data_IF_515943906601
#
_entry.id   IF_515943906601
#
_cell.length_a   1.000
_cell.length_b   1.000
_cell.length_c   1.000
_cell.angle_alpha   90.00
_cell.angle_beta   90.00
_cell.angle_gamma   90.00
#
_symmetry.space_group_name_H-M   'P 1'
#
loop_
_entity.id
_entity.type
_entity.pdbx_description
1 polymer ?
#
# COMPACT_ATOMS: atom_id res chain seq x y z
N UNK A 1 9.85 -16.63 10.05
CA UNK A 1 8.95 -15.35 9.88
C UNK A 1 10.86 -14.49 10.44
N UNK A 2 11.31 -13.93 9.31
CA UNK A 2 12.56 -13.37 9.90
C UNK A 2 11.80 -12.05 10.59
N UNK A 3 12.51 -11.60 11.93
CA UNK A 3 12.78 -10.89 12.77
C UNK A 3 13.40 -10.05 12.51
N UNK A 4 13.79 -8.63 11.86
CA UNK A 4 14.29 -7.20 11.89
C UNK A 4 14.70 -7.09 13.20
N UNK A 5 16.08 -6.53 14.01
CA UNK A 5 16.23 -6.37 15.18
C UNK A 5 15.61 -4.76 15.56
N UNK A 6 14.85 -4.38 16.53
CA UNK A 6 14.50 -3.31 16.50
C UNK A 6 13.17 -3.10 16.31
N UNK A 7 11.67 -4.51 16.72
CA UNK A 7 10.96 -4.57 16.17
C UNK A 7 9.60 -3.39 15.94
N UNK A 8 8.97 -2.62 14.67
CA UNK A 8 7.90 -2.04 14.56
C UNK A 8 7.47 -2.59 13.36
N UNK A 9 7.95 -3.66 12.49
CA UNK A 9 7.74 -4.51 11.70
C UNK A 9 8.08 -5.59 11.27
N UNK A 10 6.76 -6.66 11.12
CA UNK A 10 6.75 -7.95 10.55
C UNK A 10 6.58 -7.60 8.76
N UNK A 11 8.21 -8.15 7.91
CA UNK A 11 8.14 -8.67 6.77
C UNK A 11 7.56 -10.31 6.03
N UNK A 12 6.84 -10.35 5.56
CA UNK A 12 6.08 -11.64 5.37
C UNK A 12 6.15 -11.47 3.94
N UNK A 13 6.39 -12.89 3.25
CA UNK A 13 6.47 -13.02 1.93
C UNK A 13 4.77 -13.24 1.38
N UNK A 14 4.26 -12.36 0.41
CA UNK A 14 3.25 -13.04 -0.59
C UNK A 14 3.22 -13.83 -1.65
N UNK A 15 2.93 -15.29 -1.62
CA UNK A 15 2.98 -16.31 -2.31
C UNK A 15 1.69 -16.31 -3.40
N UNK A 16 0.93 -15.43 -3.03
CA UNK A 16 -0.84 -16.00 -3.79
C UNK A 16 -1.21 -13.99 -3.84
N UNK A 17 -2.66 -14.50 -4.62
CA UNK A 17 -3.37 -13.08 -4.72
C UNK A 17 -3.78 -12.34 -3.63
N UNK A 18 -4.25 -13.12 -2.23
CA UNK A 18 -4.42 -12.72 -1.28
C UNK A 18 -3.84 -12.43 -0.29
N UNK A 19 -2.79 -12.80 -0.25
CA UNK A 19 -1.49 -12.73 0.71
C UNK A 19 -1.84 -13.53 1.92
N UNK A 20 -0.83 -13.33 2.82
CA UNK A 20 -1.35 -13.43 4.04
C UNK A 20 -2.03 -13.01 5.19
N UNK A 21 -2.68 -11.75 4.62
CA UNK A 21 -3.51 -11.42 5.48
C UNK A 21 -5.33 -11.60 5.41
N UNK A 22 -5.29 -12.36 4.70
CA UNK A 22 -6.23 -13.57 4.85
C UNK A 22 -6.59 -14.17 5.93
N UNK A 23 -6.00 -14.73 6.55
CA UNK A 23 -5.43 -16.00 7.57
C UNK A 23 -5.10 -15.33 8.82
N UNK A 24 -4.77 -13.58 9.56
CA UNK A 24 -4.13 -13.41 10.39
C UNK A 24 -5.21 -12.99 10.92
N UNK A 25 -5.76 -13.25 12.21
CA UNK A 25 -6.51 -12.93 13.54
C UNK A 25 -6.08 -11.46 13.81
N UNK A 26 -4.71 -11.17 14.28
CA UNK A 26 -4.15 -10.09 14.73
C UNK A 26 -4.70 -8.48 13.96
N UNK A 27 -5.13 -8.39 12.78
CA UNK A 27 -5.04 -7.51 11.80
C UNK A 27 -6.39 -6.78 11.85
N UNK A 28 -6.45 -5.19 12.14
CA UNK A 28 -7.37 -4.72 12.33
C UNK A 28 -7.53 -3.89 11.02
N UNK A 29 -6.54 -3.30 10.09
CA UNK A 29 -6.59 -2.62 9.13
C UNK A 29 -5.38 -3.25 8.04
N UNK A 30 -5.75 -2.54 6.48
CA UNK A 30 -5.49 -2.80 5.29
C UNK A 30 -5.15 -1.40 4.86
N UNK A 31 -3.98 -0.99 4.30
CA UNK A 31 -4.24 0.06 3.81
C UNK A 31 -3.60 0.14 2.29
N UNK A 32 -4.34 0.64 1.37
CA UNK A 32 -4.19 0.47 -0.30
C UNK A 32 -4.12 1.42 -0.95
N UNK A 33 -3.97 1.44 -2.19
CA UNK A 33 -4.04 2.93 -3.15
C UNK A 33 -5.55 2.27 -3.78
N UNK A 34 -5.90 3.46 -4.45
CA UNK A 34 -7.03 3.08 -5.50
C UNK A 34 -6.73 2.14 -6.94
N UNK A 35 -5.69 1.60 -6.99
CA UNK A 35 -5.59 0.24 -8.22
C UNK A 35 -5.71 -0.79 -7.19
N UNK A 36 -5.41 -0.96 -5.78
CA UNK A 36 -5.39 -2.09 -4.74
C UNK A 36 -6.59 -2.79 -4.66
N UNK A 37 -7.25 -1.46 -4.50
CA UNK A 37 -8.73 -1.92 -3.39
C UNK A 37 -9.10 -2.72 -3.60
N UNK A 38 -9.47 -3.55 -5.04
CA UNK A 38 -10.35 -4.79 -5.32
C UNK A 38 -9.60 -5.81 -4.73
N UNK A 39 -8.40 -6.38 -4.46
CA UNK A 39 -7.89 -6.36 -4.02
C UNK A 39 -7.90 -7.04 -2.25
N UNK A 40 -7.76 -5.41 -1.55
CA UNK A 40 -8.47 -5.75 -0.05
C UNK A 40 -9.85 -5.94 -0.15
N UNK A 41 -11.28 -5.42 -1.14
CA UNK A 41 -12.46 -6.13 -1.04
C UNK A 41 -12.18 -7.89 -0.95
N UNK A 42 -11.17 -8.67 -1.98
CA UNK A 42 -11.27 -9.71 -1.94
C UNK A 42 -10.94 -10.63 -0.90
N UNK A 43 -9.88 -10.03 -0.11
CA UNK A 43 -9.07 -10.41 0.93
C UNK A 43 -9.90 -10.31 2.11
N UNK A 44 -11.40 -9.52 2.27
CA UNK A 44 -12.62 -8.98 3.08
C UNK A 44 -13.21 -10.14 2.97
N UNK A 45 -13.95 -11.05 1.85
CA UNK A 45 -14.63 -11.70 0.95
C UNK A 45 -13.93 -12.92 2.05
N UNK A 46 -12.76 -13.58 1.76
CA UNK A 46 -12.01 -14.20 1.97
C UNK A 46 -11.61 -14.46 3.60
N UNK A 47 -11.58 -13.22 4.56
CA UNK A 47 -11.58 -13.32 5.58
C UNK A 47 -12.94 -13.76 6.24
N UNK A 48 -14.19 -13.08 5.44
CA UNK A 48 -15.62 -13.25 6.41
C UNK A 48 -15.99 -14.80 6.01
N UNK A 49 -15.51 -15.78 5.27
CA UNK A 49 -15.64 -17.04 4.61
C UNK A 49 -14.60 -18.03 5.61
N UNK A 50 -14.09 -17.62 6.43
CA UNK A 50 -13.43 -18.09 7.40
C UNK A 50 -13.47 -17.56 8.71
N UNK A 51 -14.60 -16.77 8.97
CA UNK A 51 -15.26 -16.60 10.38
C UNK A 51 -13.89 -15.24 10.98
N UNK A 52 -13.52 -14.77 10.05
CA UNK A 52 -12.38 -13.68 10.48
C UNK A 52 -13.35 -12.36 10.19
N UNK A 53 -12.69 -11.62 11.20
CA UNK A 53 -13.18 -10.11 10.71
C UNK A 53 -13.25 -9.39 10.07
N UNK A 54 -13.56 -8.77 9.61
CA UNK A 54 -13.32 -7.71 7.94
C UNK A 54 -11.99 -6.70 8.88
N UNK A 55 -11.32 -6.27 7.56
CA UNK A 55 -10.54 -5.08 7.97
C UNK A 55 -10.83 -4.22 7.40
N UNK A 56 -10.44 -2.80 8.40
CA UNK A 56 -10.82 -1.55 7.74
C UNK A 56 -10.07 -1.19 6.91
N UNK A 57 -10.61 -0.81 5.81
CA UNK A 57 -9.83 -0.96 4.37
C UNK A 57 -8.98 1.17 4.30
N UNK A 58 -7.90 1.26 4.46
CA UNK A 58 -7.90 2.47 4.40
C UNK A 58 -7.19 3.15 2.86
N UNK A 59 -7.90 3.52 2.38
CA UNK A 59 -7.75 4.09 0.39
C UNK A 59 -6.88 5.33 1.09
N UNK A 60 -5.59 5.17 0.25
CA UNK A 60 -4.35 6.50 0.48
C UNK A 60 -4.10 6.74 -1.26
N UNK A 61 -4.42 7.88 -1.62
CA UNK A 61 -3.66 8.58 -2.43
C UNK A 61 -2.43 8.46 -3.04
N UNK A 62 -2.32 8.22 -4.55
CA UNK A 62 -0.90 7.70 -4.60
C UNK A 62 -0.34 9.40 -4.86
N UNK A 63 0.97 9.71 -5.01
CA UNK A 63 1.70 11.20 -5.00
C UNK A 63 1.81 10.89 -6.60
N UNK A 64 1.30 11.81 -7.61
CA UNK A 64 1.82 12.01 -8.96
C UNK A 64 2.90 12.88 -9.43
N UNK A 65 3.13 13.23 -10.65
CA UNK A 65 3.89 14.01 -11.10
C UNK A 65 3.18 15.08 -11.94
N UNK A 66 3.84 16.37 -11.83
CA UNK A 66 3.38 17.30 -13.06
C UNK A 66 2.16 16.87 -14.03
N UNK A 67 2.45 16.06 -14.62
CA UNK A 67 2.04 15.36 -15.70
C UNK A 67 0.93 14.19 -15.56
N UNK A 68 0.88 14.11 -14.20
CA UNK A 68 -0.40 13.21 -13.49
C UNK A 68 0.20 12.04 -13.35
N UNK A 69 1.16 11.71 -13.45
CA UNK A 69 1.67 10.35 -13.55
C UNK A 69 2.04 10.00 -12.08
N UNK A 70 1.64 8.29 -11.90
CA UNK A 70 2.31 8.23 -10.63
C UNK A 70 3.64 7.95 -10.55
N UNK A 71 4.07 8.66 -9.07
CA UNK A 71 5.33 8.37 -8.70
C UNK A 71 5.61 6.62 -7.79
N UNK A 72 6.68 6.27 -8.64
CA UNK A 72 7.15 4.50 -8.37
C UNK A 72 8.75 4.91 -8.29
N UNK A 73 9.24 3.79 -7.08
CA UNK A 73 10.34 3.64 -7.11
C UNK A 73 11.13 3.60 -8.33
N UNK A 74 10.82 2.43 -8.94
CA UNK A 74 11.18 1.82 -10.79
C UNK A 74 11.47 3.20 -11.24
N UNK A 75 10.59 4.15 -11.15
CA UNK A 75 10.63 5.18 -12.06
C UNK A 75 11.34 6.13 -11.86
N UNK A 76 11.41 6.62 -10.73
CA UNK A 76 12.30 7.30 -9.76
C UNK A 76 13.74 6.76 -10.29
N UNK A 77 14.13 5.46 -9.83
CA UNK A 77 15.43 4.88 -10.31
C UNK A 77 15.80 5.20 -11.61
N UNK A 78 14.80 4.62 -12.42
CA UNK A 78 15.51 5.14 -13.47
C UNK A 78 15.57 6.37 -14.62
N UNK A 79 14.32 7.48 -13.80
CA UNK A 79 14.89 8.38 -14.30
C UNK A 79 16.44 9.35 -13.54
N UNK A 80 16.22 9.03 -12.52
CA UNK A 80 18.32 9.51 -11.68
C UNK A 80 19.39 8.47 -12.45
N UNK A 81 19.08 7.14 -12.94
CA UNK A 81 19.84 6.89 -13.97
C UNK A 81 20.42 7.82 -15.16
N UNK A 82 19.15 7.88 -15.78
CA UNK A 82 19.31 9.15 -17.14
C UNK A 82 19.63 10.85 -16.67
N UNK A 83 19.82 10.67 -15.80
CA UNK A 83 19.83 11.99 -15.45
C UNK A 83 18.47 13.09 -15.25
N UNK A 84 17.64 12.49 -15.69
CA UNK A 84 16.06 13.20 -15.62
C UNK A 84 15.50 13.35 -14.74
N UNK A 85 16.38 13.15 -13.37
CA UNK A 85 15.32 13.29 -11.82
C UNK A 85 15.27 14.86 -11.97
N UNK A 86 13.78 14.92 -11.88
CA UNK A 86 13.39 16.46 -11.12
C UNK A 86 13.50 16.03 -9.41
N UNK A 87 13.52 17.24 -8.73
CA UNK A 87 12.92 17.39 -7.56
C UNK A 87 11.50 17.01 -7.37
N UNK A 88 10.87 16.09 -6.12
CA UNK A 88 9.05 16.63 -6.44
C UNK A 88 9.21 16.83 -5.21
N UNK A 89 8.22 17.84 -4.70
CA UNK A 89 8.23 18.29 -3.38
C UNK A 89 6.66 17.85 -3.58
N UNK A 90 6.30 16.85 -2.72
CA UNK A 90 4.89 16.39 -2.21
C UNK A 90 4.24 17.32 -1.90
N UNK A 91 2.89 17.54 -2.33
CA UNK A 91 2.02 18.11 -1.56
C UNK A 91 1.68 17.80 -0.35
N UNK A 92 1.65 18.60 1.08
CA UNK A 92 1.14 18.46 2.47
C UNK A 92 0.30 17.11 1.96
N UNK A 93 0.50 16.37 2.66
CA UNK A 93 -0.98 15.53 3.31
C UNK A 93 -1.61 15.89 4.33
N UNK A 94 -2.68 15.64 4.14
CA UNK A 94 -3.93 15.96 5.41
C UNK A 94 -4.91 17.78 5.14
N UNK A 95 -4.76 19.17 5.08
CA UNK A 95 -5.40 19.63 5.00
C UNK A 95 -6.23 20.55 3.87
N UNK A 96 -5.99 19.75 2.30
CA UNK A 96 -6.48 20.82 1.56
C UNK A 96 -7.27 19.90 -0.03
N UNK A 97 -7.07 18.32 0.74
CA UNK A 97 -8.18 18.17 -0.26
C UNK A 97 -9.49 16.41 -0.10
N UNK A 98 -10.49 17.45 0.75
CA UNK A 98 -11.53 17.04 1.40
C UNK A 98 -12.34 18.62 1.60
N UNK A 99 -12.10 19.23 1.08
CA UNK A 99 -13.21 20.39 0.87
C UNK A 99 -13.59 20.67 -1.03
#
# INVERSE_FOLDING_TARGET
LAKVAGGRFKVVRISDTLGSAKDMEELEAIVVSPQTLRGALMINHARRRRGLQPLDIVVVRLVVDDMGRVLSSTRIRRLLEQNQGKEVTPKPWGEKALK
#
